data_IF_155890466961
#
_entry.id   IF_155890466961
#
_cell.length_a   1.000
_cell.length_b   1.000
_cell.length_c   1.000
_cell.angle_alpha   90.00
_cell.angle_beta   90.00
_cell.angle_gamma   90.00
#
_symmetry.space_group_name_H-M   'P 1'
#
loop_
_entity.id
_entity.type
_entity.pdbx_description
1 polymer ?
#
# COMPACT_ATOMS: atom_id res chain seq x y z
N UNK A 1 15.06 -2.53 3.03
CA UNK A 1 14.58 -2.84 1.79
C UNK A 1 13.97 -4.51 1.95
N UNK A 2 15.16 -5.41 1.68
CA UNK A 2 14.61 -6.96 2.09
C UNK A 2 13.47 -7.67 2.76
N UNK A 3 13.81 -7.42 4.23
CA UNK A 3 12.58 -7.32 5.38
C UNK A 3 11.09 -6.71 4.78
N UNK A 4 11.40 -6.05 4.26
CA UNK A 4 10.15 -4.98 3.52
C UNK A 4 9.55 -6.30 2.41
N UNK A 5 10.36 -6.03 1.50
CA UNK A 5 9.68 -6.95 0.65
C UNK A 5 9.62 -8.18 0.58
N UNK A 6 10.00 -9.21 1.70
CA UNK A 6 9.29 -10.43 2.19
C UNK A 6 7.98 -9.90 3.16
N UNK A 7 8.15 -9.30 3.93
CA UNK A 7 7.38 -9.00 4.44
C UNK A 7 5.92 -8.68 3.44
N UNK A 8 5.85 -7.55 2.80
CA UNK A 8 4.97 -7.31 1.58
C UNK A 8 4.56 -8.50 1.00
N UNK A 9 5.35 -9.34 -0.01
CA UNK A 9 4.93 -10.80 -0.65
C UNK A 9 3.95 -11.58 0.49
N UNK A 10 4.94 -11.87 1.66
CA UNK A 10 3.88 -12.85 2.66
C UNK A 10 2.20 -12.46 3.05
N UNK A 11 2.42 -10.82 2.99
CA UNK A 11 0.90 -10.29 3.26
C UNK A 11 0.52 -10.71 2.09
N UNK A 12 0.67 -9.70 0.62
CA UNK A 12 0.25 -10.17 -0.35
C UNK A 12 -0.23 -12.19 -0.82
N UNK A 13 0.82 -12.45 -0.14
CA UNK A 13 0.03 -14.36 -0.33
C UNK A 13 -1.15 -14.68 0.70
N UNK A 14 -0.96 -14.08 2.05
CA UNK A 14 -1.93 -14.43 3.36
C UNK A 14 -2.83 -13.73 2.75
N UNK A 15 -3.16 -12.67 2.17
CA UNK A 15 -4.21 -11.52 2.08
C UNK A 15 -4.89 -12.43 0.69
N UNK A 16 -4.15 -12.62 -0.22
CA UNK A 16 -4.58 -13.29 -1.49
C UNK A 16 -5.66 -14.71 -1.20
N UNK A 17 -5.15 -15.13 -0.07
CA UNK A 17 -5.79 -16.57 0.34
C UNK A 17 -6.45 -16.09 0.73
N UNK A 18 -6.60 -14.89 1.94
CA UNK A 18 -7.84 -15.12 2.89
C UNK A 18 -9.08 -14.31 2.30
N UNK A 19 -8.79 -13.47 0.94
CA UNK A 19 -9.59 -13.06 0.11
C UNK A 19 -10.56 -13.76 -0.64
N UNK A 20 -9.95 -15.02 -1.52
CA UNK A 20 -10.53 -15.73 -2.75
C UNK A 20 -10.22 -16.97 -2.08
N UNK A 21 -10.01 -17.35 -0.69
CA UNK A 21 -10.18 -18.85 -1.32
C UNK A 21 -10.93 -18.95 0.22
N UNK A 22 -11.08 -17.94 0.97
CA UNK A 22 -11.79 -18.75 2.67
C UNK A 22 -13.09 -17.96 2.30
N UNK A 23 -14.23 -18.49 3.10
CA UNK A 23 -15.18 -17.57 2.81
C UNK A 23 -15.54 -16.27 4.00
N UNK A 24 -14.40 -15.87 4.36
CA UNK A 24 -14.42 -14.52 5.15
C UNK A 24 -14.19 -13.41 4.10
N UNK A 25 -13.46 -13.78 2.84
CA UNK A 25 -13.61 -12.64 1.83
C UNK A 25 -15.55 -12.46 1.03
N UNK A 26 -16.33 -13.11 1.17
CA UNK A 26 -17.51 -13.48 1.24
C UNK A 26 -18.53 -12.62 2.26
N UNK A 27 -17.91 -12.60 3.42
CA UNK A 27 -18.86 -12.11 4.13
C UNK A 27 -18.34 -10.72 4.82
N UNK A 28 -17.40 -10.28 4.73
CA UNK A 28 -16.77 -8.53 3.96
C UNK A 28 -17.10 -8.27 3.28
N UNK A 29 -17.37 -9.19 2.17
CA UNK A 29 -18.16 -8.34 0.83
C UNK A 29 -19.56 -7.85 0.93
N UNK A 30 -20.30 -8.71 1.94
CA UNK A 30 -21.63 -8.88 2.26
C UNK A 30 -21.97 -7.62 3.51
N UNK A 31 -21.36 -7.85 4.16
CA UNK A 31 -20.98 -6.46 5.32
C UNK A 31 -20.28 -5.12 4.61
N UNK A 32 -19.86 -5.08 3.74
CA UNK A 32 -19.38 -3.71 2.85
C UNK A 32 -20.57 -3.62 1.90
N UNK A 33 -20.93 -4.33 1.63
CA UNK A 33 -22.53 -3.62 0.66
C UNK A 33 -23.79 -3.41 1.21
N UNK A 34 -23.54 -4.47 2.45
CA UNK A 34 -25.05 -3.08 3.42
C UNK A 34 -24.82 -1.95 4.28
N UNK A 35 -23.58 -1.46 4.52
CA UNK A 35 -23.00 -0.07 5.20
C UNK A 35 -22.68 1.24 3.52
N UNK A 36 -22.75 0.66 2.16
CA UNK A 36 -22.53 1.23 1.40
C UNK A 36 -24.08 1.67 0.63
N UNK A 37 -24.57 3.27 0.61
CA UNK A 37 -25.70 2.99 0.02
C UNK A 37 -26.29 2.50 -1.31
N UNK A 38 -27.41 1.70 -1.70
CA UNK A 38 -27.89 1.42 -2.76
C UNK A 38 -28.06 1.37 -3.74
N UNK A 39 -27.92 3.11 -4.35
CA UNK A 39 -27.66 3.40 -4.92
C UNK A 39 -26.51 3.49 -5.92
N UNK A 40 -25.49 3.18 -5.74
CA UNK A 40 -24.05 2.96 -6.05
C UNK A 40 -23.87 1.36 -6.53
N UNK A 41 -24.55 0.55 -6.85
CA UNK A 41 -24.93 -0.52 -6.35
C UNK A 41 -25.08 -1.17 -7.92
N UNK A 42 -23.87 -1.84 -8.94
CA UNK A 42 -23.78 -2.82 -9.96
C UNK A 42 -22.94 -4.03 -9.60
N UNK A 43 -23.41 -5.20 -10.42
CA UNK A 43 -23.02 -6.57 -9.41
C UNK A 43 -21.50 -6.80 -9.74
N UNK A 44 -20.86 -6.03 -10.19
CA UNK A 44 -19.08 -5.84 -9.96
C UNK A 44 -18.54 -5.61 -8.57
N UNK A 45 -19.34 -5.35 -7.60
CA UNK A 45 -19.07 -5.15 -6.25
C UNK A 45 -18.49 -6.06 -5.77
N UNK A 46 -18.91 -7.30 -5.90
CA UNK A 46 -18.46 -8.64 -4.96
C UNK A 46 -17.16 -8.27 -5.14
N UNK A 47 -16.36 -8.34 -5.93
CA UNK A 47 -14.80 -8.67 -6.07
C UNK A 47 -14.18 -7.39 -5.74
N UNK A 48 -14.92 -6.34 -6.09
CA UNK A 48 -14.03 -5.20 -4.90
C UNK A 48 -13.69 -5.03 -3.69
N UNK A 49 -15.03 -5.66 -3.01
CA UNK A 49 -15.14 -6.02 -1.48
C UNK A 49 -13.97 -6.56 -1.05
N UNK A 50 -13.55 -7.92 -1.46
CA UNK A 50 -12.79 -8.92 -1.17
C UNK A 50 -10.74 -8.28 -1.31
N UNK A 51 -10.94 -7.41 -2.63
CA UNK A 51 -9.68 -7.23 -2.66
C UNK A 51 -9.08 -6.21 -1.63
N UNK A 52 -9.76 -5.37 -0.90
CA UNK A 52 -9.65 -4.32 1.01
C UNK A 52 -8.83 -5.70 1.46
N UNK A 53 -9.18 -7.12 1.61
CA UNK A 53 -7.98 -7.87 2.28
C UNK A 53 -6.68 -7.79 2.24
N UNK A 54 -6.92 -7.98 0.41
CA UNK A 54 -5.44 -8.34 0.02
C UNK A 54 -4.66 -7.34 0.74
N UNK A 55 -4.83 -5.88 0.11
CA UNK A 55 -4.60 -4.71 0.03
C UNK A 55 -3.72 -4.26 1.92
N UNK A 56 -5.20 -4.47 3.12
CA UNK A 56 -4.64 -4.69 4.55
C UNK A 56 -3.79 -5.33 5.04
N UNK A 57 -4.21 -6.92 4.19
CA UNK A 57 -2.72 -7.83 4.35
C UNK A 57 -1.46 -7.48 4.33
N UNK A 58 -1.45 -7.06 2.64
CA UNK A 58 0.02 -6.69 2.11
C UNK A 58 0.60 -5.15 2.92
N UNK A 59 -0.60 -4.42 3.61
CA UNK A 59 -0.19 -2.92 4.20
C UNK A 59 0.19 -3.85 5.88
N UNK A 60 -0.46 -4.80 6.15
CA UNK A 60 0.47 -5.36 7.37
C UNK A 60 1.59 -6.14 7.28
N UNK A 61 1.96 -7.13 6.25
CA UNK A 61 3.25 -7.17 5.80
C UNK A 61 4.20 -6.25 6.14
N UNK A 62 4.03 -5.45 5.23
CA UNK A 62 5.05 -4.49 4.99
C UNK A 62 5.78 -3.83 6.20
N UNK A 63 4.84 -3.28 6.82
CA UNK A 63 4.71 -2.62 8.00
C UNK A 63 5.66 -3.09 9.19
N UNK A 64 5.54 -4.88 8.92
CA UNK A 64 5.61 -5.23 9.83
C UNK A 64 6.93 -5.85 9.43
N UNK A 65 7.59 -6.34 7.99
CA UNK A 65 8.90 -6.14 7.00
C UNK A 65 9.79 -5.20 7.41
N UNK A 66 8.86 -3.57 7.84
CA UNK A 66 9.90 -2.30 8.03
C UNK A 66 10.01 -2.34 9.97
N UNK A 67 9.32 -2.82 10.24
CA UNK A 67 9.20 -2.55 11.35
C UNK A 67 10.24 -3.36 12.51
N UNK A 68 10.43 -4.35 11.49
CA UNK A 68 11.75 -5.63 12.12
C UNK A 68 12.91 -5.15 11.56
N UNK A 69 12.98 -4.85 10.26
CA UNK A 69 14.28 -4.24 9.72
C UNK A 69 15.07 -3.03 10.73
N UNK A 70 13.93 -2.59 11.27
CA UNK A 70 14.41 -1.43 12.54
C UNK A 70 15.86 -0.34 11.81
N UNK A 71 15.66 -0.38 10.47
CA UNK A 71 16.59 0.81 9.79
C UNK A 71 16.84 2.01 9.94
N UNK A 72 15.34 2.87 10.21
CA UNK A 72 15.38 3.84 10.31
C UNK A 72 15.39 4.78 11.63
N UNK A 73 15.13 4.11 12.92
CA UNK A 73 15.68 4.45 14.05
C UNK A 73 14.38 4.68 14.85
N UNK A 74 13.48 3.79 13.79
CA UNK A 74 11.80 3.97 14.67
C UNK A 74 11.61 3.10 15.55
N UNK A 75 10.67 3.35 16.22
CA UNK A 75 9.71 3.01 17.59
C UNK A 75 9.05 1.15 17.11
N UNK A 76 9.88 0.27 17.60
CA UNK A 76 9.55 -1.29 17.22
C UNK A 76 7.96 -1.81 17.97
N UNK A 77 6.71 -0.49 17.60
CA UNK A 77 5.62 -0.37 18.04
C UNK A 77 4.79 -0.88 16.67
N UNK A 78 4.72 -2.55 17.07
CA UNK A 78 4.29 -3.76 15.61
C UNK A 78 2.70 -3.76 15.54
N UNK A 79 2.21 -3.31 16.93
CA UNK A 79 0.69 -3.15 16.41
C UNK A 79 0.35 -1.49 15.64
N UNK A 80 0.33 -0.54 16.32
CA UNK A 80 0.40 0.45 15.74
C UNK A 80 0.55 0.70 14.51
N UNK A 81 1.88 0.78 13.90
CA UNK A 81 2.16 0.25 13.10
C UNK A 81 1.65 -0.01 11.61
N UNK A 82 1.55 -1.74 12.18
CA UNK A 82 0.56 -2.64 11.61
C UNK A 82 -1.00 -2.00 11.55
N UNK A 83 -1.71 -1.21 12.01
CA UNK A 83 -3.11 -0.88 12.18
C UNK A 83 -3.07 0.05 11.00
N UNK A 84 -1.87 0.73 11.65
CA UNK A 84 -2.00 2.46 10.64
C UNK A 84 -1.79 2.29 9.15
N UNK A 85 -0.98 1.17 8.87
CA UNK A 85 -0.51 0.30 7.44
C UNK A 85 -1.69 -0.19 6.90
N UNK A 86 -2.83 -0.93 7.67
CA UNK A 86 -3.66 -1.39 7.21
C UNK A 86 -4.83 -0.31 6.95
N UNK A 87 -5.01 0.68 7.42
CA UNK A 87 -5.98 1.68 7.58
C UNK A 87 -5.62 2.17 5.78
N UNK A 88 -4.15 2.78 6.06
CA UNK A 88 -3.52 2.99 5.45
C UNK A 88 -3.14 2.67 3.39
N UNK A 89 -3.54 1.47 3.14
CA UNK A 89 -3.83 0.32 2.09
C UNK A 89 -5.26 0.38 1.92
N UNK A 90 -6.24 -0.10 2.72
CA UNK A 90 -7.20 -0.01 2.49
C UNK A 90 -7.73 1.76 1.95
N UNK A 91 -7.64 2.47 2.57
CA UNK A 91 -7.84 3.70 2.13
C UNK A 91 -7.59 4.30 0.52
N UNK A 92 -6.22 4.27 0.77
CA UNK A 92 -5.39 3.92 -0.90
C UNK A 92 -6.34 2.97 -1.57
N UNK A 93 -6.80 1.65 -1.46
CA UNK A 93 -7.81 0.86 -2.42
C UNK A 93 -8.99 1.67 -2.60
N UNK A 94 -9.72 2.38 -1.73
CA UNK A 94 -10.82 3.03 -1.49
C UNK A 94 -11.14 4.12 -2.70
N UNK A 95 -9.55 4.74 -3.07
CA UNK A 95 -9.36 6.54 -3.47
C UNK A 95 -8.76 5.67 -4.81
N UNK A 96 -8.61 4.64 -5.04
CA UNK A 96 -8.33 3.78 -6.32
C UNK A 96 -9.83 3.38 -6.93
N UNK A 97 -10.53 3.17 -6.48
CA UNK A 97 -12.29 2.77 -6.70
C UNK A 97 -12.83 3.83 -7.12
N UNK A 98 -12.32 4.65 -6.73
CA UNK A 98 -13.03 6.24 -6.69
C UNK A 98 -12.86 6.84 -7.84
N UNK A 99 -11.78 6.84 -8.76
CA UNK A 99 -10.65 7.85 -9.68
C UNK A 99 -10.62 6.57 -10.90
N UNK A 100 -10.76 5.37 -10.48
CA UNK A 100 -10.26 4.25 -11.88
C UNK A 100 -11.17 4.18 -12.49
N UNK A 101 -12.16 4.12 -12.41
CA UNK A 101 -13.63 4.81 -13.50
C UNK A 101 -12.95 5.83 -14.61
N UNK A 102 -12.01 6.70 -14.27
CA UNK A 102 -12.25 7.82 -15.18
C UNK A 102 -10.42 7.76 -15.32
N UNK A 103 -9.68 7.42 -14.99
CA UNK A 103 -8.37 7.70 -14.72
C UNK A 103 -7.21 6.53 -14.38
N UNK A 104 -6.91 5.31 -14.93
CA UNK A 104 -5.82 4.50 -14.64
C UNK A 104 -4.94 5.18 -13.32
N UNK A 105 -4.06 5.58 -14.29
CA UNK A 105 -2.91 5.99 -13.88
C UNK A 105 -2.95 7.09 -12.78
N UNK A 106 -3.83 8.10 -12.73
CA UNK A 106 -3.89 8.76 -11.46
C UNK A 106 -4.44 7.94 -10.43
N UNK A 107 -5.18 7.39 -10.12
CA UNK A 107 -5.99 6.57 -9.11
C UNK A 107 -4.58 5.54 -8.27
N UNK A 108 -3.33 5.39 -9.29
CA UNK A 108 -2.42 4.27 -8.68
C UNK A 108 -1.34 5.35 -7.96
N UNK A 109 -1.19 6.89 -8.35
CA UNK A 109 -0.45 7.93 -7.60
C UNK A 109 -1.31 8.07 -6.50
N UNK A 110 -2.53 8.48 -6.29
CA UNK A 110 -3.24 8.78 -5.82
C UNK A 110 -3.38 7.86 -4.22
N UNK A 111 -3.49 6.49 -4.71
CA UNK A 111 -3.41 5.08 -3.85
C UNK A 111 -1.98 4.78 -2.97
N UNK A 112 -1.16 5.09 -3.84
CA UNK A 112 0.57 4.75 -3.43
C UNK A 112 0.47 6.09 -2.51
N UNK A 113 0.07 6.97 -2.49
CA UNK A 113 0.27 8.46 -1.93
C UNK A 113 -0.47 8.23 -0.16
N UNK A 114 -1.75 7.81 -0.67
CA UNK A 114 -2.75 7.59 0.79
C UNK A 114 -1.55 6.48 1.59
N UNK A 115 -1.11 5.00 0.86
CA UNK A 115 -1.20 4.11 1.87
C UNK A 115 0.32 4.41 2.14
N UNK A 116 1.17 4.79 0.97
CA UNK A 116 2.60 4.49 1.57
C UNK A 116 2.65 5.75 2.74
N UNK A 117 2.01 7.25 3.19
CA UNK A 117 1.94 8.02 3.72
C UNK A 117 1.33 7.36 4.86
N UNK A 118 0.36 6.80 5.30
CA UNK A 118 -0.01 6.32 6.34
C UNK A 118 0.63 4.85 7.31
N UNK A 119 1.09 4.34 5.85
CA UNK A 119 2.31 3.42 6.49
C UNK A 119 3.33 4.33 7.31
N UNK A 120 4.16 4.85 6.83
CA UNK A 120 4.93 6.04 6.83
C UNK A 120 4.74 6.56 8.76
N UNK A 121 3.46 7.11 8.41
CA UNK A 121 3.34 7.74 9.92
C UNK A 121 3.38 6.30 10.91
N UNK A 122 3.17 5.20 10.50
CA UNK A 122 2.57 4.00 11.58
C UNK A 122 3.93 3.87 12.13
N UNK A 123 4.92 3.94 11.50
CA UNK A 123 6.29 3.46 11.87
C UNK A 123 6.52 4.11 13.07
N UNK A 124 6.57 5.25 13.64
CA UNK A 124 6.92 5.82 14.62
C UNK A 124 8.15 5.72 14.72
N UNK A 125 8.46 6.65 13.51
CA UNK A 125 9.77 7.35 13.68
C UNK A 125 10.32 8.73 14.38
N UNK A 126 11.21 8.81 14.98
CA UNK A 126 11.88 9.76 15.90
C UNK A 126 11.48 11.47 15.71
N UNK A 127 12.36 12.03 14.63
CA UNK A 127 11.25 13.77 13.85
C UNK A 127 11.09 13.17 12.63
N UNK A 128 10.80 14.60 12.23
CA UNK A 128 10.91 14.69 11.07
C UNK A 128 9.68 14.06 10.44
N UNK A 129 8.62 13.37 10.91
CA UNK A 129 7.47 12.86 10.70
C UNK A 129 7.20 13.16 8.90
N UNK A 130 6.50 14.82 8.80
CA UNK A 130 5.73 15.54 7.57
C UNK A 130 7.06 15.11 6.70
N UNK A 131 8.06 14.96 6.60
CA UNK A 131 9.27 15.32 5.63
C UNK A 131 9.26 13.68 5.45
N UNK A 132 9.40 12.70 6.23
CA UNK A 132 9.50 11.12 5.82
C UNK A 132 7.98 11.04 4.79
N UNK A 133 7.38 11.29 5.38
CA UNK A 133 5.82 10.97 4.94
C UNK A 133 5.86 11.45 3.56
N UNK A 134 6.07 12.75 3.28
CA UNK A 134 6.68 13.44 1.91
C UNK A 134 6.95 12.90 0.95
N UNK A 135 8.65 12.65 1.38
CA UNK A 135 9.53 12.14 0.84
C UNK A 135 9.34 10.69 0.07
N UNK A 136 8.83 9.40 0.95
CA UNK A 136 8.25 8.31 0.88
C UNK A 136 7.44 8.58 0.26
N UNK A 137 6.15 9.23 0.40
CA UNK A 137 5.17 9.23 -0.40
C UNK A 137 5.44 9.68 -1.75
N UNK A 138 5.68 10.76 -1.92
CA UNK A 138 5.95 11.42 -3.62
C UNK A 138 6.94 10.52 -4.35
N UNK A 139 7.95 10.56 -3.40
CA UNK A 139 9.15 9.10 -4.13
C UNK A 139 8.45 8.09 -4.33
N UNK A 140 7.82 7.37 -3.78
CA UNK A 140 7.14 6.01 -4.26
C UNK A 140 6.16 5.80 -5.39
N UNK A 141 5.38 7.27 -5.38
CA UNK A 141 4.25 7.47 -6.16
C UNK A 141 4.70 7.92 -7.77
N UNK A 142 5.99 8.97 -7.70
CA UNK A 142 6.69 9.70 -8.81
C UNK A 142 7.44 7.74 -9.57
N UNK A 143 8.14 7.37 -8.40
CA UNK A 143 8.32 5.88 -9.26
C UNK A 143 7.66 5.11 -9.69
N UNK A 144 6.53 5.17 -9.27
CA UNK A 144 5.08 4.19 -10.45
C UNK A 144 5.19 4.94 -11.34
N UNK A 145 4.73 6.16 -11.31
CA UNK A 145 4.11 6.82 -12.43
C UNK A 145 5.13 7.11 -13.46
N UNK A 146 6.83 6.83 -13.10
CA UNK A 146 7.72 6.99 -14.48
C UNK A 146 7.58 5.50 -14.81
N UNK A 147 7.44 4.28 -14.09
CA UNK A 147 7.02 3.23 -14.71
C UNK A 147 6.36 2.67 -15.52
N UNK A 148 4.84 3.67 -15.29
CA UNK A 148 3.93 3.20 -15.96
C UNK A 148 4.49 4.41 -17.60
N UNK A 149 4.86 5.56 -17.37
CA UNK A 149 4.80 6.70 -18.46
C UNK A 149 6.27 5.87 -19.37
N UNK A 150 7.61 5.96 -18.85
CA UNK A 150 8.40 5.60 -19.65
C UNK A 150 8.69 4.27 -20.00
N UNK A 151 8.38 3.18 -18.86
CA UNK A 151 8.23 1.96 -19.04
C UNK A 151 7.30 1.18 -20.26
N UNK A 152 6.28 1.83 -20.10
CA UNK A 152 4.67 1.35 -20.44
C UNK A 152 4.14 0.04 -19.89
N UNK A 153 4.90 0.07 -18.76
CA UNK A 153 4.58 -1.35 -17.95
C UNK A 153 2.96 -0.59 -16.78
N UNK A 154 1.98 -1.09 -17.46
CA UNK A 154 0.77 -1.20 -16.35
C UNK A 154 0.45 -1.92 -15.64
N UNK A 155 0.76 -2.02 -13.90
CA UNK A 155 0.63 -2.96 -13.29
C UNK A 155 -0.92 -3.04 -12.67
N UNK A 156 -1.88 -2.11 -13.35
CA UNK A 156 -3.50 -2.11 -12.97
C UNK A 156 -4.06 -2.59 -14.02
N UNK A 157 -3.96 -2.94 -15.18
CA UNK A 157 -4.88 -3.50 -15.97
C UNK A 157 -5.72 -4.67 -15.59
N UNK A 158 -4.68 -5.16 -14.75
CA UNK A 158 -4.85 -6.57 -14.16
C UNK A 158 -5.83 -6.46 -12.92
N UNK A 159 -5.87 -5.10 -12.26
CA UNK A 159 -5.83 -4.93 -10.65
C UNK A 159 -7.61 -5.39 -10.53
N UNK A 160 -8.17 -4.68 -11.93
CA UNK A 160 -10.13 -3.70 -11.56
C UNK A 160 -10.86 -4.88 -12.72
N UNK A 161 -10.27 -5.28 -13.43
CA UNK A 161 -11.01 -5.82 -14.81
C UNK A 161 -11.77 -7.28 -14.51
N UNK A 162 -11.93 -8.00 -13.05
CA UNK A 162 -12.09 -9.40 -13.54
C UNK A 162 -11.43 -10.04 -11.83
N UNK A 163 -12.43 -11.38 -11.64
CA UNK A 163 -12.27 -11.62 -10.33
C UNK A 163 -10.91 -12.59 -10.94
N UNK A 164 -10.03 -12.53 -9.59
CA UNK A 164 -8.61 -13.01 -10.09
C UNK A 164 -8.39 -14.31 -9.46
N UNK A 165 -7.50 -14.63 -10.87
CA UNK A 165 -7.28 -16.21 -10.80
C UNK A 165 -5.89 -16.52 -10.26
N UNK A 166 -5.86 -17.98 -9.56
CA UNK A 166 -4.69 -18.18 -9.16
C UNK A 166 -3.43 -17.52 -9.68
N UNK A 167 -3.50 -17.66 -11.68
CA UNK A 167 -2.33 -17.00 -11.87
C UNK A 167 -2.13 -15.69 -12.17
N UNK A 168 -2.79 -14.88 -11.29
CA UNK A 168 -2.73 -13.13 -10.92
C UNK A 168 -2.03 -13.60 -9.48
N UNK A 169 -1.90 -14.24 -8.86
CA UNK A 169 -0.88 -13.72 -7.68
C UNK A 169 0.07 -13.22 -7.95
N UNK A 170 1.33 -13.95 -8.79
CA UNK A 170 2.84 -13.82 -8.82
C UNK A 170 2.75 -12.07 -9.38
N UNK A 171 1.62 -11.20 -9.82
CA UNK A 171 1.16 -9.86 -10.50
C UNK A 171 1.18 -9.16 -9.19
N UNK A 172 0.22 -9.63 -8.48
CA UNK A 172 -0.32 -8.99 -7.42
C UNK A 172 1.23 -8.88 -6.37
N UNK A 173 2.34 -9.98 -6.42
CA UNK A 173 2.95 -9.97 -5.56
C UNK A 173 4.16 -9.65 -5.89
N UNK A 174 4.01 -9.60 -7.64
CA UNK A 174 5.24 -8.11 -8.01
C UNK A 174 5.10 -7.01 -7.66
N UNK A 175 3.49 -6.35 -7.67
CA UNK A 175 3.24 -5.32 -7.15
C UNK A 175 3.67 -4.50 -5.99
N UNK A 176 2.73 -5.42 -5.03
CA UNK A 176 3.69 -4.84 -3.12
C UNK A 176 5.03 -5.23 -2.79
N UNK A 177 5.72 -5.99 -3.92
CA UNK A 177 7.02 -6.05 -3.30
C UNK A 177 7.59 -4.87 -4.00
N UNK A 178 7.25 -4.47 -5.39
CA UNK A 178 7.59 -3.45 -6.08
C UNK A 178 7.62 -1.65 -5.01
N UNK A 179 6.44 -1.91 -4.23
CA UNK A 179 5.80 -0.93 -3.34
C UNK A 179 6.38 -0.82 -2.26
N UNK A 180 7.07 -2.45 -1.53
CA UNK A 180 7.71 -2.47 -0.75
C UNK A 180 9.15 -2.10 -0.54
N UNK A 181 9.95 -2.17 -2.14
CA UNK A 181 11.20 -1.56 -2.29
C UNK A 181 11.17 -0.48 -2.29
N UNK A 182 10.38 0.39 -3.21
CA UNK A 182 10.67 1.62 -3.33
C UNK A 182 10.12 2.68 -2.34
N UNK A 183 9.38 2.15 -1.19
CA UNK A 183 8.73 2.83 -0.02
C UNK A 183 9.98 2.75 1.05
N UNK A 184 10.78 1.62 1.00
CA UNK A 184 11.70 1.26 1.93
C UNK A 184 13.22 1.85 1.38
N UNK A 185 13.42 2.51 -0.12
CA UNK A 185 14.29 3.15 -0.58
C UNK A 185 14.34 4.85 -0.48
N UNK A 186 12.82 4.83 -0.80
CA UNK A 186 12.49 6.41 -0.45
C UNK A 186 12.47 6.71 1.29
N UNK A 187 12.09 5.92 1.81
CA UNK A 187 12.55 5.91 3.42
C UNK A 187 13.99 5.66 3.57
N UNK A 188 14.43 5.14 3.31
CA UNK A 188 16.05 5.24 3.73
C UNK A 188 17.55 6.87 3.05
N UNK A 189 16.14 7.46 1.76
CA UNK A 189 16.44 8.65 1.47
C UNK A 189 15.92 9.91 2.22
N UNK A 190 15.29 9.47 2.78
CA UNK A 190 14.60 10.46 3.48
C UNK A 190 14.90 10.71 4.90
N UNK A 191 15.45 9.44 5.32
CA UNK A 191 16.42 9.11 6.97
C UNK A 191 17.75 9.34 6.83
N UNK A 192 18.51 9.29 5.58
CA UNK A 192 20.12 9.11 5.40
C UNK A 192 20.35 10.14 4.63
N UNK A 193 19.75 10.51 3.82
CA UNK A 193 20.01 12.59 2.87
C UNK A 193 19.35 13.11 3.32
N UNK A 194 17.86 12.99 3.61
CA UNK A 194 17.69 14.47 3.66
C UNK A 194 17.23 14.96 5.41
N UNK A 195 17.09 14.11 6.12
CA UNK A 195 16.65 14.79 7.56
C UNK A 195 18.61 14.75 8.26
N UNK A 196 19.46 14.45 7.89
CA UNK A 196 20.39 15.22 8.54
C UNK A 196 20.94 16.15 7.54
N UNK A 197 20.62 16.75 6.50
CA UNK A 197 20.87 17.99 5.60
C UNK A 197 19.52 18.98 6.52
N UNK A 198 18.26 18.61 6.81
CA UNK A 198 17.52 19.39 7.47
C UNK A 198 18.40 19.87 8.92
N UNK A 199 18.35 18.74 9.60
CA UNK A 199 19.22 19.18 10.70
C UNK A 199 20.29 20.18 10.90
N UNK A 200 21.06 19.75 10.01
CA UNK A 200 22.35 20.81 9.21
C UNK A 200 22.38 22.31 8.79
N UNK A 201 20.65 22.55 8.56
CA UNK A 201 19.91 24.09 8.15
C UNK A 201 19.70 24.38 9.57
N UNK A 202 19.34 23.64 11.17
CA UNK A 202 19.15 24.11 12.24
C UNK A 202 17.29 23.46 12.30
N UNK A 203 16.67 23.07 11.00
CA UNK A 203 15.50 22.44 11.69
C UNK A 203 15.24 21.31 12.71
N UNK A 204 14.95 21.61 13.77
CA UNK A 204 15.39 20.09 14.69
C UNK A 204 13.48 19.33 14.66
#
# INVERSE_FOLDING_TARGET
MILATVGAGIGTITGYVLAYKTNIGIQISMFLTELLPANSVNHTQLLFSSQILLFAAAGLGTSWGLTLAGAFGQKRRYLISSVIAMIGYCLGWFVLQLITPSRTGEGIVALILIAVSFLTLGLGLRSHHLVHVLVAGFGTATAFAASVTLLQISPVSFLLNRAPEWSDLPLFAVFFIFLGISASFWLGISNYLVTPWLKFLGWR
#
